data_IF_582240248492
#
_entry.id   IF_582240248492
#
_cell.length_a   1.000
_cell.length_b   1.000
_cell.length_c   1.000
_cell.angle_alpha   90.00
_cell.angle_beta   90.00
_cell.angle_gamma   90.00
#
_symmetry.space_group_name_H-M   'P 1'
#
loop_
_entity.id
_entity.type
_entity.pdbx_description
1 polymer ?
#
# COMPACT_ATOMS: atom_id res chain seq x y z
N UNK A 1 19.39 12.78 -5.67
CA UNK A 1 19.88 14.38 -5.29
C UNK A 1 18.95 14.90 -3.76
N UNK A 2 17.91 15.69 -4.75
CA UNK A 2 16.25 15.70 -3.43
C UNK A 2 16.63 15.11 -2.31
N UNK A 3 15.97 14.03 -2.50
CA UNK A 3 15.79 13.55 -0.97
C UNK A 3 17.27 13.48 0.19
N UNK A 4 18.65 13.76 -0.34
CA UNK A 4 19.74 14.00 0.83
C UNK A 4 19.66 15.42 1.10
N UNK A 5 19.39 16.03 0.54
CA UNK A 5 19.13 17.42 0.21
C UNK A 5 18.10 18.21 1.29
N UNK A 6 16.79 16.96 1.41
CA UNK A 6 15.59 17.04 2.13
C UNK A 6 15.78 16.67 3.75
N UNK A 7 16.53 15.65 3.59
CA UNK A 7 17.26 14.97 4.91
C UNK A 7 17.67 16.35 5.27
N UNK A 8 19.28 16.42 4.99
CA UNK A 8 20.28 17.73 5.32
C UNK A 8 18.99 18.41 6.01
N UNK A 9 18.25 19.04 5.17
CA UNK A 9 17.21 20.46 5.92
C UNK A 9 16.33 20.40 7.02
N UNK A 10 15.94 19.00 6.97
CA UNK A 10 15.06 18.37 8.72
C UNK A 10 16.29 17.76 9.69
N UNK A 11 17.48 17.88 9.27
CA UNK A 11 18.68 17.55 10.45
C UNK A 11 18.76 18.98 11.20
N UNK A 12 19.07 19.84 10.24
CA UNK A 12 19.14 21.29 10.80
C UNK A 12 18.01 21.98 11.23
N UNK A 13 16.88 21.52 10.86
CA UNK A 13 15.61 21.91 11.56
C UNK A 13 15.78 20.88 12.78
N UNK A 14 16.61 20.06 13.55
CA UNK A 14 16.50 18.98 14.40
C UNK A 14 14.73 18.31 14.29
N UNK A 15 14.09 18.05 13.14
CA UNK A 15 13.34 16.92 12.94
C UNK A 15 13.60 15.97 12.80
N UNK A 16 12.17 14.52 12.83
CA UNK A 16 12.43 13.39 13.37
C UNK A 16 13.22 12.76 11.99
N UNK A 17 13.50 11.48 12.22
CA UNK A 17 14.17 11.01 11.25
C UNK A 17 12.93 10.04 10.30
N UNK A 18 12.89 11.24 8.67
CA UNK A 18 12.00 10.44 7.55
C UNK A 18 12.49 9.58 6.53
N UNK A 19 11.60 8.87 6.12
CA UNK A 19 12.07 7.88 5.15
C UNK A 19 11.83 8.56 3.60
N UNK A 20 12.84 8.65 2.92
CA UNK A 20 12.94 8.98 1.47
C UNK A 20 12.54 7.97 0.60
N UNK A 21 11.75 7.82 -0.69
CA UNK A 21 12.00 6.42 -1.52
C UNK A 21 12.19 7.59 -2.55
N UNK A 22 13.28 6.87 -3.34
CA UNK A 22 13.27 8.23 -4.99
C UNK A 22 13.30 6.96 -5.61
N UNK A 23 12.16 7.59 -6.50
CA UNK A 23 11.26 6.94 -7.85
C UNK A 23 12.48 6.35 -8.83
N UNK A 24 13.58 6.91 -8.99
CA UNK A 24 14.30 6.79 -9.94
C UNK A 24 15.27 5.97 -10.03
N UNK A 25 15.91 5.44 -8.54
CA UNK A 25 16.81 4.85 -7.87
C UNK A 25 16.01 3.47 -7.69
N UNK A 26 14.72 3.59 -7.33
CA UNK A 26 13.90 2.58 -6.86
C UNK A 26 13.56 1.55 -7.21
N UNK A 27 14.34 0.00 -7.20
CA UNK A 27 14.36 -0.86 -7.74
C UNK A 27 13.44 -1.77 -7.45
N UNK A 28 12.58 -2.10 -8.24
CA UNK A 28 11.33 -2.70 -7.75
C UNK A 28 11.25 -4.42 -8.61
N UNK A 29 10.76 -5.47 -7.75
CA UNK A 29 10.42 -6.63 -8.49
C UNK A 29 8.90 -6.40 -9.02
N UNK A 30 8.50 -6.98 -10.49
CA UNK A 30 7.48 -6.79 -11.17
C UNK A 30 6.37 -7.30 -10.30
N UNK A 31 4.96 -7.11 -10.32
CA UNK A 31 4.33 -8.08 -9.49
C UNK A 31 4.00 -9.27 -10.41
N UNK A 32 3.80 -10.05 -9.68
CA UNK A 32 3.48 -11.98 -10.09
C UNK A 32 2.19 -11.83 -10.63
N UNK A 33 1.61 -11.78 -11.92
CA UNK A 33 0.45 -11.82 -12.43
C UNK A 33 -0.12 -13.07 -11.97
N UNK A 34 0.18 -14.00 -11.37
CA UNK A 34 -0.36 -15.39 -11.47
C UNK A 34 -1.20 -15.23 -10.26
N UNK A 35 -1.08 -14.30 -8.60
CA UNK A 35 -1.83 -13.94 -8.04
C UNK A 35 -3.15 -13.03 -7.87
N UNK A 36 -2.95 -12.68 -9.67
CA UNK A 36 -4.22 -12.25 -9.79
C UNK A 36 -5.36 -13.41 -9.93
N UNK A 37 -4.75 -14.42 -10.38
CA UNK A 37 -6.02 -15.35 -10.69
C UNK A 37 -6.25 -16.37 -9.77
N UNK A 38 -6.29 -15.94 -8.24
CA UNK A 38 -6.15 -16.40 -6.73
C UNK A 38 -7.85 -15.82 -6.45
N UNK A 39 -8.65 -17.01 -6.96
CA UNK A 39 -9.74 -16.78 -6.14
C UNK A 39 -10.33 -16.23 -4.42
N UNK A 40 -10.60 -15.37 -4.24
CA UNK A 40 -10.81 -14.60 -2.64
C UNK A 40 -9.73 -13.82 -2.57
N UNK A 41 -8.86 -13.73 -3.20
CA UNK A 41 -7.76 -12.37 -2.84
C UNK A 41 -7.80 -11.72 -4.26
N UNK A 42 -6.87 -10.17 -4.19
CA UNK A 42 -6.75 -9.47 -4.90
C UNK A 42 -5.27 -8.84 -4.03
N UNK A 43 -4.68 -8.51 -5.27
CA UNK A 43 -3.46 -7.65 -4.87
C UNK A 43 -3.63 -6.36 -4.52
N UNK A 44 -2.88 -5.91 -3.26
CA UNK A 44 -3.22 -4.76 -2.50
C UNK A 44 -2.52 -3.43 -3.76
N UNK A 45 -1.84 -3.77 -4.88
CA UNK A 45 -1.61 -2.82 -5.70
C UNK A 45 -2.94 -2.67 -6.14
N UNK A 46 -3.49 -3.40 -6.23
CA UNK A 46 -5.00 -2.80 -7.34
C UNK A 46 -6.47 -2.78 -6.79
N UNK A 47 -6.39 -2.76 -5.37
CA UNK A 47 -6.88 -1.63 -4.58
C UNK A 47 -6.59 -0.43 -3.92
N UNK A 48 -5.78 -0.18 -4.27
CA UNK A 48 -4.86 1.48 -4.05
C UNK A 48 -5.03 2.10 -5.46
N UNK A 49 -5.69 3.17 -5.10
CA UNK A 49 -6.18 4.51 -6.24
C UNK A 49 -4.93 5.13 -6.06
N UNK A 50 -4.36 6.16 -6.72
CA UNK A 50 -3.01 6.47 -6.76
C UNK A 50 -2.93 7.66 -8.27
N UNK A 51 -2.50 8.85 -7.66
CA UNK A 51 -2.04 9.77 -8.31
C UNK A 51 -0.69 10.82 -8.03
N UNK A 52 -0.24 11.27 -8.50
CA UNK A 52 0.14 10.68 -10.00
C UNK A 52 0.53 9.53 -10.42
N UNK A 53 0.96 8.64 -11.95
CA UNK A 53 0.73 7.42 -12.37
C UNK A 53 2.15 7.29 -11.80
N UNK A 54 3.11 7.84 -11.94
CA UNK A 54 4.92 7.78 -11.72
C UNK A 54 5.08 7.22 -10.61
N UNK A 55 3.77 7.51 -9.66
CA UNK A 55 4.54 6.73 -8.32
C UNK A 55 4.25 5.16 -7.84
N UNK A 56 3.56 4.40 -9.15
CA UNK A 56 3.50 2.99 -9.14
C UNK A 56 5.18 2.16 -8.67
N UNK A 57 5.75 2.96 -8.92
CA UNK A 57 7.11 1.86 -8.63
C UNK A 57 6.94 2.17 -7.00
N UNK A 58 6.93 3.01 -6.20
CA UNK A 58 6.62 3.32 -4.59
C UNK A 58 5.90 2.44 -4.22
N UNK A 59 4.55 2.52 -5.09
CA UNK A 59 3.80 1.36 -4.35
C UNK A 59 4.11 0.14 -4.82
N UNK A 60 4.79 -0.16 -5.90
CA UNK A 60 4.96 -1.63 -6.45
C UNK A 60 6.02 -1.89 -5.47
N UNK A 61 7.07 -1.25 -4.65
CA UNK A 61 8.09 -1.32 -3.37
C UNK A 61 7.99 -1.62 -1.98
N UNK A 62 6.65 -0.89 -2.03
CA UNK A 62 5.48 -0.89 -0.50
C UNK A 62 5.00 -2.33 -0.27
N UNK A 63 4.25 -2.39 -1.32
CA UNK A 63 3.59 -3.39 -1.49
C UNK A 63 3.49 -4.82 -2.08
N UNK A 64 4.73 -4.96 -2.88
CA UNK A 64 4.95 -6.28 -4.02
C UNK A 64 3.71 -7.42 -4.11
N UNK A 65 3.78 -8.41 -3.71
CA UNK A 65 2.95 -9.62 -3.81
C UNK A 65 2.06 -9.48 -2.75
N UNK A 66 1.69 -8.47 -2.20
CA UNK A 66 1.09 -8.76 -0.95
C UNK A 66 -0.25 -8.72 -1.62
N UNK A 67 -1.31 -9.60 -1.04
CA UNK A 67 -2.50 -10.01 -1.10
C UNK A 67 -3.14 -9.08 -0.20
N UNK A 68 -4.79 -8.80 -0.60
CA UNK A 68 -5.93 -8.41 0.66
C UNK A 68 -6.98 -9.82 0.16
N UNK A 69 -7.68 -10.20 1.40
CA UNK A 69 -8.51 -10.76 1.18
C UNK A 69 -10.04 -10.11 2.56
N UNK A 70 -11.09 -10.82 2.11
CA UNK A 70 -12.08 -9.93 3.04
C UNK A 70 -12.88 -11.34 3.78
N UNK A 71 -12.37 -12.49 3.39
CA UNK A 71 -12.61 -13.70 4.47
C UNK A 71 -11.48 -13.86 5.18
N UNK A 72 -11.69 -14.24 6.63
CA UNK A 72 -10.08 -15.06 7.76
C UNK A 72 -9.65 -16.13 6.73
N UNK A 73 -10.91 -17.24 7.06
CA UNK A 73 -10.66 -18.31 6.15
C UNK A 73 -9.61 -18.25 5.08
N UNK A 74 -9.98 -17.66 4.20
CA UNK A 74 -9.40 -17.65 2.76
C UNK A 74 -7.95 -17.19 2.69
N UNK A 75 -8.15 -16.09 3.43
CA UNK A 75 -6.41 -15.30 4.24
C UNK A 75 -5.62 -16.43 4.68
N UNK A 76 -6.08 -17.24 5.48
CA UNK A 76 -5.26 -18.21 6.04
C UNK A 76 -5.21 -19.17 5.46
N UNK A 77 -5.81 -19.52 4.21
CA UNK A 77 -5.77 -20.54 3.67
C UNK A 77 -4.88 -20.52 2.38
N UNK A 78 -4.98 -19.07 2.21
CA UNK A 78 -3.88 -18.77 0.86
C UNK A 78 -2.48 -18.33 1.31
N UNK A 79 -2.14 -17.95 2.77
CA UNK A 79 -1.03 -17.18 3.24
C UNK A 79 -0.10 -18.67 3.54
N UNK A 80 -0.91 -19.80 3.99
CA UNK A 80 -0.11 -21.18 4.61
C UNK A 80 -0.56 -22.37 3.70
N UNK A 81 -1.48 -22.19 2.81
CA UNK A 81 -2.04 -23.58 2.87
C UNK A 81 -1.10 -24.27 0.97
N UNK A 82 -0.42 -23.38 0.26
CA UNK A 82 0.32 -23.36 -0.72
C UNK A 82 1.69 -23.79 -0.09
N UNK A 83 2.30 -24.36 -1.64
CA UNK A 83 3.99 -24.72 -1.39
C UNK A 83 4.68 -23.31 -1.00
N UNK A 84 4.27 -22.11 -1.45
CA UNK A 84 4.69 -20.79 -0.71
C UNK A 84 3.99 -19.78 -0.05
N UNK A 85 4.62 -19.43 0.75
CA UNK A 85 3.76 -18.46 1.58
C UNK A 85 3.87 -17.09 0.99
N UNK A 86 2.36 -16.63 1.13
CA UNK A 86 2.03 -15.30 0.26
C UNK A 86 2.11 -13.99 1.43
N UNK A 87 2.25 -13.11 1.52
CA UNK A 87 1.77 -12.25 2.62
C UNK A 87 0.45 -11.50 2.31
N UNK A 88 -0.37 -12.04 3.36
CA UNK A 88 -2.03 -12.06 3.00
C UNK A 88 -2.63 -11.05 4.37
N UNK A 89 -3.07 -9.79 4.05
CA UNK A 89 -3.57 -9.09 5.12
C UNK A 89 -5.77 -9.09 4.53
N UNK A 90 -6.26 -8.56 5.96
CA UNK A 90 -7.65 -8.63 6.05
C UNK A 90 -7.78 -7.24 6.06
N UNK A 91 -8.96 -7.25 5.06
CA UNK A 91 -10.06 -6.10 5.10
C UNK A 91 -10.29 -6.40 5.92
N UNK A 92 -9.95 -5.29 7.27
CA UNK A 92 -10.82 -4.73 8.06
C UNK A 92 -12.41 -4.17 7.59
N UNK A 93 -13.72 -4.87 8.02
CA UNK A 93 -14.88 -4.14 7.86
C UNK A 93 -15.18 -3.23 8.09
N UNK A 94 -15.25 -2.16 7.12
CA UNK A 94 -15.58 -1.12 7.36
C UNK A 94 -16.81 -0.53 8.02
N UNK A 95 -16.38 -0.01 9.69
CA UNK A 95 -17.59 0.57 10.14
C UNK A 95 -18.56 1.08 9.46
N UNK A 96 -19.52 1.37 9.38
CA UNK A 96 -20.63 1.99 8.65
C UNK A 96 -20.62 3.54 9.01
N UNK A 97 -20.13 4.10 8.01
CA UNK A 97 -19.62 5.59 7.96
C UNK A 97 -21.54 6.37 8.36
N UNK A 98 -21.47 7.13 9.69
CA UNK A 98 -22.29 7.97 10.06
C UNK A 98 -22.18 9.31 8.90
N UNK A 99 -22.83 9.21 8.19
CA UNK A 99 -23.11 10.45 7.08
C UNK A 99 -22.90 11.89 8.39
N UNK A 100 -22.37 12.40 8.65
CA UNK A 100 -21.96 13.94 8.91
C UNK A 100 -22.68 14.75 7.90
N UNK A 101 -24.29 14.83 7.79
CA UNK A 101 -24.46 15.78 7.35
C UNK A 101 -24.20 16.96 8.08
N UNK A 102 -24.14 18.13 7.38
CA UNK A 102 -23.86 19.71 7.55
C UNK A 102 -22.85 20.05 8.53
N UNK A 103 -22.37 21.21 7.51
CA UNK A 103 -21.36 22.61 7.65
C UNK A 103 -21.04 22.86 6.37
N UNK A 104 -22.52 22.91 5.85
CA UNK A 104 -22.27 24.22 5.12
C UNK A 104 -23.11 25.59 5.52
N UNK A 105 -22.73 26.54 5.92
CA UNK A 105 -23.11 27.57 6.30
C UNK A 105 -22.03 28.56 7.25
N UNK A 106 -21.29 29.14 6.30
CA UNK A 106 -20.49 30.40 7.57
C UNK A 106 -20.67 31.31 6.12
N UNK A 107 -21.28 32.92 6.43
CA UNK A 107 -21.61 33.69 5.31
C UNK A 107 -20.36 34.54 5.12
#
# INVERSE_FOLDING_TARGET
>A
KTGRDCIQYIKEQRGEPETFLPLDYLEVKPTDEKLRELRGAKLVIDVIRYEPPHIKKALQFACGNALVCDNVEDARRIAFGGHQRHKVTQKRPKSPQKHSKNCQNIP
#
